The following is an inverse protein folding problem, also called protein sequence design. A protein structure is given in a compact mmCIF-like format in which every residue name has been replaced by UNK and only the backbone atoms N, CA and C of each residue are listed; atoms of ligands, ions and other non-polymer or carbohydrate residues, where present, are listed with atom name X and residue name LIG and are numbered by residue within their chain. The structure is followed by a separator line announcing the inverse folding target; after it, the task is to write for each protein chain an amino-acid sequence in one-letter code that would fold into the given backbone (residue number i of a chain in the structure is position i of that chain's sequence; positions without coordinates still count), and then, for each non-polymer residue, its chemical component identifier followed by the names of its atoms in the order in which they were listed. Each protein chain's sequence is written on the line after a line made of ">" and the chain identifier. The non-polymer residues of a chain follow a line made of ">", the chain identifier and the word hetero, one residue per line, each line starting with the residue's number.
data_IF_767252896858
#
_entry.id   IF_767252896858
#
_cell.length_a   1.000
_cell.length_b   1.000
_cell.length_c   1.000
_cell.angle_alpha   90.00
_cell.angle_beta   90.00
_cell.angle_gamma   90.00
#
_symmetry.space_group_name_H-M   'P 1'
#
loop_
_entity.id
_entity.type
_entity.pdbx_description
1 polymer ?
#
# COMPACT_ATOMS: atom_id res chain seq x y z
N UNK A 1 8.34 -4.40 -21.03
CA UNK A 1 7.00 -4.65 -20.85
C UNK A 1 5.71 -3.99 -21.31
N UNK A 2 4.83 -3.94 -22.23
CA UNK A 2 3.48 -3.61 -22.40
C UNK A 2 2.79 -3.41 -21.13
N UNK A 3 1.86 -2.24 -21.11
CA UNK A 3 0.81 -1.71 -20.03
C UNK A 3 0.34 -3.23 -19.64
N UNK A 4 -0.13 -3.72 -20.51
CA UNK A 4 -1.20 -5.05 -20.09
C UNK A 4 -0.44 -6.24 -19.88
N UNK A 5 0.66 -6.77 -19.69
CA UNK A 5 1.44 -7.50 -19.56
C UNK A 5 1.67 -6.97 -17.59
N UNK A 6 2.26 -5.51 -17.45
CA UNK A 6 2.24 -5.36 -16.14
C UNK A 6 1.12 -5.48 -15.62
N UNK A 7 0.10 -5.39 -15.72
CA UNK A 7 -0.73 -5.56 -15.23
C UNK A 7 -0.86 -7.12 -14.43
N UNK A 8 -0.92 -7.56 -15.61
CA UNK A 8 -0.88 -9.04 -15.02
C UNK A 8 -0.11 -9.64 -14.24
N UNK A 9 1.30 -9.19 -14.31
CA UNK A 9 2.46 -9.35 -13.07
C UNK A 9 1.80 -9.12 -11.33
N UNK A 10 1.89 -7.52 -11.87
CA UNK A 10 0.91 -6.87 -10.37
C UNK A 10 -0.11 -7.69 -10.14
N UNK A 11 -0.96 -8.06 -10.99
CA UNK A 11 -2.22 -9.31 -10.27
C UNK A 11 -1.49 -10.14 -9.54
N UNK A 12 -0.64 -10.95 -10.03
CA UNK A 12 0.54 -12.06 -9.23
C UNK A 12 0.87 -12.19 -8.47
N UNK A 13 1.70 -11.03 -8.31
CA UNK A 13 2.28 -10.27 -7.34
C UNK A 13 1.19 -9.80 -5.55
N UNK A 14 0.14 -9.65 -6.34
CA UNK A 14 -0.80 -9.06 -5.30
C UNK A 14 -2.27 -10.39 -5.09
N UNK A 15 -1.78 -11.62 -5.37
CA UNK A 15 -2.72 -12.68 -5.31
C UNK A 15 -1.49 -13.66 -3.94
N UNK A 16 0.26 -13.26 -4.24
CA UNK A 16 0.66 -13.82 -3.58
C UNK A 16 0.58 -13.79 -2.10
N UNK A 17 -0.03 -12.36 -1.80
CA UNK A 17 0.42 -11.90 -0.68
C UNK A 17 -1.34 -11.91 0.11
N UNK A 18 -2.36 -11.46 -0.92
CA UNK A 18 -3.75 -11.54 -0.51
C UNK A 18 -3.78 -13.00 0.70
N UNK A 19 -3.09 -13.36 1.08
CA UNK A 19 -4.18 -14.57 1.85
C UNK A 19 -3.25 -14.54 3.32
N UNK A 20 -2.07 -13.53 3.26
CA UNK A 20 -1.54 -12.68 3.90
C UNK A 20 -2.55 -11.49 5.04
N UNK A 21 -2.37 -10.64 4.12
CA UNK A 21 -3.33 -9.73 4.18
C UNK A 21 -5.07 -10.02 4.74
N UNK A 22 -4.94 -11.04 4.23
CA UNK A 22 -6.35 -11.95 4.85
C UNK A 22 -6.57 -12.26 6.11
N UNK A 23 -5.11 -13.33 6.59
CA UNK A 23 -5.01 -13.55 7.71
C UNK A 23 -4.62 -12.54 8.99
N UNK A 24 -4.72 -11.27 8.53
CA UNK A 24 -4.90 -10.22 9.14
C UNK A 24 -5.71 -9.55 9.30
N UNK A 25 -6.67 -9.72 8.74
CA UNK A 25 -8.35 -9.28 8.50
C UNK A 25 -8.59 -7.96 7.82
N UNK A 26 -7.37 -8.07 6.30
CA UNK A 26 -7.20 -6.85 5.27
C UNK A 26 -7.32 -7.38 3.99
N UNK A 27 -7.23 -6.71 2.78
CA UNK A 27 -7.23 -7.02 1.32
C UNK A 27 -7.08 -6.13 0.68
N UNK A 28 -6.83 -6.38 -0.43
CA UNK A 28 -5.85 -4.91 -1.51
C UNK A 28 -6.55 -5.62 -2.69
N UNK A 29 -7.50 -4.23 -3.20
CA UNK A 29 -7.26 -4.69 -4.93
C UNK A 29 -6.48 -3.78 -5.85
N UNK A 30 -6.12 -4.30 -6.89
CA UNK A 30 -5.11 -3.36 -7.92
C UNK A 30 -6.77 -2.32 -8.60
N UNK A 31 -6.04 -1.10 -8.47
CA UNK A 31 -7.02 0.14 -8.84
C UNK A 31 -6.40 0.20 -10.72
N UNK A 32 -4.95 0.80 -10.71
CA UNK A 32 -4.40 1.40 -12.18
C UNK A 32 -3.04 0.63 -11.64
N UNK A 33 -2.49 0.53 -13.30
CA UNK A 33 -1.05 1.14 -13.59
C UNK A 33 -0.69 1.56 -14.67
N UNK A 34 0.18 2.84 -14.15
CA UNK A 34 0.53 4.13 -15.17
C UNK A 34 1.92 3.73 -14.93
N UNK A 35 2.17 3.82 -16.41
CA UNK A 35 3.69 3.81 -16.38
C UNK A 35 4.70 2.95 -15.00
N UNK A 36 5.17 3.44 -14.15
CA UNK A 36 5.88 2.39 -13.40
C UNK A 36 4.96 3.20 -12.14
N UNK A 37 4.22 3.32 -11.74
CA UNK A 37 3.01 3.99 -10.35
C UNK A 37 2.34 2.76 -10.69
N UNK A 38 2.15 2.09 -9.12
CA UNK A 38 0.82 0.73 -8.98
C UNK A 38 0.00 1.97 -8.27
N UNK A 39 -1.23 1.90 -8.50
CA UNK A 39 -2.50 2.26 -7.70
C UNK A 39 -2.98 1.29 -7.29
N UNK A 40 -3.44 1.27 -5.55
CA UNK A 40 -4.02 -0.10 -5.03
C UNK A 40 -4.98 0.22 -4.02
N UNK A 41 -5.88 -0.79 -3.67
CA UNK A 41 -6.65 -0.21 -2.56
C UNK A 41 -6.57 -0.70 -1.56
N UNK A 42 -6.51 -0.43 -0.67
CA UNK A 42 -6.09 -1.58 1.14
C UNK A 42 -7.59 -1.45 1.92
N UNK A 43 -7.98 -2.57 1.53
CA UNK A 43 -9.37 -3.01 2.61
C UNK A 43 -9.23 -3.35 4.00
N UNK A 44 -10.16 -3.34 4.49
CA UNK A 44 -10.41 -4.09 5.83
C UNK A 44 -9.42 -3.50 7.27
N UNK A 45 -9.18 -4.36 8.26
CA UNK A 45 -8.36 -4.08 9.50
C UNK A 45 -6.88 -3.42 8.96
N UNK A 46 -6.26 -3.50 8.21
CA UNK A 46 -5.39 -2.91 7.26
C UNK A 46 -5.28 -0.96 7.23
N UNK A 47 -6.64 -0.52 6.98
CA UNK A 47 -6.69 0.72 6.95
C UNK A 47 -6.91 1.43 9.03
N UNK A 48 -6.88 0.44 9.58
CA UNK A 48 -7.14 1.36 10.97
C UNK A 48 -6.24 1.08 11.79
N UNK A 49 -4.74 1.03 11.62
CA UNK A 49 -3.99 0.67 12.21
C UNK A 49 -2.78 1.54 11.68
N UNK A 50 -2.90 2.85 11.91
CA UNK A 50 -2.30 4.03 11.20
C UNK A 50 -0.55 3.51 11.61
N UNK A 51 -0.01 3.04 12.60
CA UNK A 51 1.26 2.08 12.69
C UNK A 51 1.68 1.69 11.88
N UNK A 52 0.64 0.54 10.95
CA UNK A 52 1.42 -0.66 10.47
C UNK A 52 0.97 -0.51 8.95
N UNK A 53 0.71 0.85 8.64
CA UNK A 53 0.47 1.24 7.05
C UNK A 53 2.12 1.25 5.76
N UNK A 54 3.00 2.22 7.08
CA UNK A 54 4.13 2.24 6.58
C UNK A 54 4.96 1.01 6.21
N UNK A 55 5.03 0.12 6.84
CA UNK A 55 5.18 -1.28 7.06
C UNK A 55 4.86 -2.56 5.78
N UNK A 56 3.14 -2.44 5.55
CA UNK A 56 2.44 -2.72 4.99
C UNK A 56 2.86 -2.45 3.49
N UNK A 57 2.35 -1.11 3.30
CA UNK A 57 2.88 -0.48 2.06
C UNK A 57 4.03 -1.06 1.66
N UNK A 58 5.45 -0.90 2.10
CA UNK A 58 6.65 -1.31 2.03
C UNK A 58 7.01 -3.07 1.40
N UNK A 59 6.16 -3.88 2.01
CA UNK A 59 6.25 -4.95 1.91
C UNK A 59 5.36 -5.44 0.77
N UNK A 60 4.55 -4.91 0.63
CA UNK A 60 3.34 -4.43 -1.03
C UNK A 60 4.46 -4.24 -1.84
N UNK A 61 4.90 -3.08 -2.07
CA UNK A 61 5.79 -2.60 -2.60
C UNK A 61 7.25 -3.46 -2.88
N UNK A 62 7.61 -3.97 -1.83
CA UNK A 62 8.98 -4.94 -2.48
C UNK A 62 8.24 -6.24 -3.44
N UNK A 63 7.16 -7.33 -2.39
CA UNK A 63 6.75 -8.01 -3.59
C UNK A 63 6.20 -7.80 -5.14
N UNK A 64 5.74 -6.28 -4.87
CA UNK A 64 5.42 -5.95 -6.58
C UNK A 64 6.81 -5.76 -7.26
N UNK A 65 7.65 -5.51 -6.93
CA UNK A 65 9.12 -4.65 -7.82
C UNK A 65 9.45 -6.49 -7.89
N UNK A 66 9.40 -7.50 -7.16
CA UNK A 66 10.14 -8.37 -7.24
C UNK A 66 9.52 -9.41 -8.42
N UNK A 67 8.14 -8.67 -8.85
CA UNK A 67 7.41 -9.24 -10.14
C UNK A 67 7.80 -7.97 -11.24
N UNK A 68 7.39 -7.17 -10.86
CA UNK A 68 7.78 -5.83 -11.94
C UNK A 68 9.00 -4.78 -11.02
N UNK A 69 10.02 -4.85 -11.49
CA UNK A 69 11.43 -4.46 -10.96
C UNK A 69 11.17 -2.69 -11.77
N UNK A 70 10.13 -2.55 -12.89
CA UNK A 70 10.41 -1.13 -13.26
C UNK A 70 9.44 -0.36 -12.35
N UNK A 71 8.53 -1.08 -11.81
CA UNK A 71 8.26 -0.18 -10.59
C UNK A 71 8.34 0.49 -10.01
N UNK A 72 8.54 2.01 -9.26
CA UNK A 72 9.44 3.01 -8.22
C UNK A 72 8.76 3.21 -7.25
N UNK A 73 7.01 3.41 -7.60
CA UNK A 73 6.29 3.24 -6.59
C UNK A 73 4.73 2.38 -6.57
N UNK A 74 3.99 2.93 -5.34
CA UNK A 74 3.40 2.18 -5.17
C UNK A 74 1.83 3.21 -4.11
N UNK A 75 1.41 3.41 -4.86
CA UNK A 75 0.30 4.42 -4.00
C UNK A 75 -0.92 3.74 -3.79
N UNK A 76 -1.50 3.95 -2.46
CA UNK A 76 -2.64 3.56 -2.17
C UNK A 76 -3.88 4.75 -1.87
N UNK A 77 -5.14 4.51 -2.85
CA UNK A 77 -5.77 5.55 -2.94
C UNK A 77 -6.62 6.08 -1.68
N UNK A 78 -6.44 5.32 -1.10
CA UNK A 78 -7.40 5.39 0.19
C UNK A 78 -6.64 6.71 1.38
N UNK A 79 -5.17 6.96 1.19
CA UNK A 79 -4.30 7.69 1.57
C UNK A 79 -4.65 8.82 1.64
N UNK A 80 -5.36 9.34 0.44
CA UNK A 80 -5.82 10.92 0.44
C UNK A 80 -6.53 11.46 0.92
N UNK A 81 -7.17 10.99 2.26
CA UNK A 81 -8.16 11.14 3.05
C UNK A 81 -7.59 11.65 4.27
N UNK A 82 -6.45 11.21 5.05
CA UNK A 82 -5.81 11.85 6.14
C UNK A 82 -4.63 12.92 6.10
N UNK A 83 -5.09 13.92 4.63
CA UNK A 83 -3.99 15.00 4.84
C UNK A 83 -4.19 16.11 5.37
N UNK A 84 -4.98 16.16 6.57
CA UNK A 84 -5.56 17.01 7.53
C UNK A 84 -5.34 16.87 8.87
N UNK A 85 -4.73 15.59 9.40
CA UNK A 85 -5.03 15.33 10.46
C UNK A 85 -4.09 14.21 11.78
N UNK A 86 -2.55 14.38 11.26
CA UNK A 86 -1.65 13.53 11.78
C UNK A 86 -0.41 14.20 12.17
N UNK A 87 -0.13 15.42 12.19
CA UNK A 87 1.50 16.21 11.78
C UNK A 87 1.14 17.08 13.35
N UNK A 88 0.13 17.11 13.80
CA UNK A 88 -0.29 18.11 15.31
C UNK A 88 -0.71 17.41 16.32
N UNK A 89 -0.30 16.13 17.23
CA UNK A 89 -0.56 16.24 18.74
C UNK A 89 0.18 15.08 18.84
N UNK A 90 1.25 15.57 19.61
CA UNK A 90 1.50 16.61 20.84
C UNK A 90 3.13 16.75 21.15
N UNK A 91 3.35 18.23 21.06
CA UNK A 91 4.53 18.70 22.22
C UNK A 91 3.20 19.14 23.33
N UNK A 92 3.71 18.09 24.24
CA UNK A 92 3.46 18.82 25.40
C UNK A 92 4.76 17.77 26.57
N UNK A 93 5.72 19.72 26.29
CA UNK A 93 5.52 20.25 26.79
C UNK A 93 6.24 20.07 28.69
N UNK A 94 7.54 20.90 29.06
CA UNK A 94 8.24 20.94 30.20
C UNK A 94 7.46 20.72 31.63
N UNK A 95 8.32 20.85 32.46
CA UNK A 95 7.89 21.18 33.80
C UNK A 95 7.19 19.75 34.75
N UNK A 96 8.12 18.63 35.31
CA UNK A 96 8.10 18.78 36.46
C UNK A 96 9.19 17.59 37.33
#
# INVERSE_FOLDING_TARGET
>A
MTPEEKYSEVEKALTEIRPFLNSDGGDIELVSVEDNIVKVRLTGACIACSVNQMTLKSGVEMTIKKYVPEIVSVINVSDFETSTEADQISSLKEEN
#
